data_IF_816121897783
#
_entry.id   IF_816121897783
#
_cell.length_a   1.000
_cell.length_b   1.000
_cell.length_c   1.000
_cell.angle_alpha   90.00
_cell.angle_beta   90.00
_cell.angle_gamma   90.00
#
_symmetry.space_group_name_H-M   'P 1'
#
loop_
_entity.id
_entity.type
_entity.pdbx_description
1 polymer ?
#
# COMPACT_ATOMS: atom_id res chain seq x y z
N UNK A 1 0.72 -37.49 1.86
CA UNK A 1 1.40 -36.80 0.61
C UNK A 1 1.98 -35.41 1.36
N UNK A 2 3.50 -35.30 1.57
CA UNK A 2 4.13 -34.11 1.75
C UNK A 2 4.85 -33.26 0.42
N UNK A 3 3.80 -32.16 0.25
CA UNK A 3 3.55 -30.78 -0.23
C UNK A 3 4.58 -30.00 0.07
N UNK A 4 5.80 -30.08 -1.05
CA UNK A 4 6.50 -29.07 -0.98
C UNK A 4 6.07 -28.04 -1.07
N UNK A 5 6.25 -26.61 -0.23
CA UNK A 5 6.32 -25.40 -0.70
C UNK A 5 7.51 -24.92 -0.76
N UNK A 6 7.12 -24.13 -2.82
CA UNK A 6 8.69 -23.78 -2.63
C UNK A 6 9.13 -22.64 -1.72
N UNK A 7 10.37 -22.57 -1.35
CA UNK A 7 10.35 -21.04 -0.58
C UNK A 7 11.46 -20.36 -1.61
N UNK A 8 10.80 -19.17 -2.25
CA UNK A 8 11.06 -18.05 -3.20
C UNK A 8 12.02 -16.63 -2.30
N UNK A 9 12.09 -16.91 -1.42
CA UNK A 9 12.70 -16.02 -0.42
C UNK A 9 12.37 -16.68 1.24
N UNK A 10 13.66 -16.43 1.43
CA UNK A 10 14.07 -16.78 2.84
C UNK A 10 13.39 -15.56 3.82
N UNK A 11 12.88 -15.86 4.72
CA UNK A 11 12.24 -15.09 6.27
C UNK A 11 13.21 -14.22 6.56
N UNK A 12 13.88 -13.02 6.95
CA UNK A 12 15.26 -12.54 7.40
C UNK A 12 14.08 -11.38 8.54
N UNK A 13 14.27 -11.15 9.46
CA UNK A 13 13.84 -9.94 10.09
C UNK A 13 14.77 -9.23 11.22
N UNK A 14 15.63 -8.17 10.71
CA UNK A 14 16.85 -7.77 11.11
C UNK A 14 16.76 -6.45 10.95
N UNK A 15 17.43 -5.32 11.85
CA UNK A 15 17.77 -3.74 11.61
C UNK A 15 15.97 -3.07 11.79
N UNK A 16 16.46 -2.16 10.86
CA UNK A 16 15.20 -0.88 10.93
C UNK A 16 14.42 -1.05 9.69
N UNK A 17 13.39 0.25 9.88
CA UNK A 17 12.54 0.46 9.23
C UNK A 17 12.77 1.05 8.02
N UNK A 18 13.64 1.13 6.78
CA UNK A 18 14.04 1.55 5.94
C UNK A 18 13.38 2.38 4.48
N UNK A 19 11.93 2.32 4.70
CA UNK A 19 10.82 2.29 4.24
C UNK A 19 10.95 3.49 3.09
N UNK A 20 12.31 4.76 2.99
CA UNK A 20 12.75 5.62 2.12
C UNK A 20 13.66 4.81 0.67
N UNK A 21 13.86 3.80 1.55
CA UNK A 21 14.87 3.10 0.10
C UNK A 21 14.00 2.36 -0.25
N UNK A 22 12.67 1.89 0.28
CA UNK A 22 12.28 0.51 -0.41
C UNK A 22 11.10 1.47 -1.44
N UNK A 23 10.55 2.50 -1.23
CA UNK A 23 10.05 3.48 -2.04
C UNK A 23 10.89 4.28 -3.46
N UNK A 24 12.17 4.48 -3.25
CA UNK A 24 13.56 5.05 -3.99
C UNK A 24 13.17 3.57 -5.17
N UNK A 25 13.41 2.52 -4.60
CA UNK A 25 13.58 1.30 -5.37
C UNK A 25 12.20 0.97 -6.31
N UNK A 26 10.81 0.99 -5.77
CA UNK A 26 9.60 1.20 -5.99
C UNK A 26 9.70 2.38 -7.26
N UNK A 27 9.88 3.45 -7.13
CA UNK A 27 9.69 4.16 -8.39
C UNK A 27 10.55 4.01 -9.13
N UNK A 28 11.90 3.88 -8.70
CA UNK A 28 13.01 3.24 -10.23
C UNK A 28 12.14 2.44 -10.95
N UNK A 29 11.80 1.21 -10.39
CA UNK A 29 10.92 0.09 -10.80
C UNK A 29 9.74 0.57 -12.05
N UNK A 30 8.74 1.30 -11.31
CA UNK A 30 7.44 2.15 -11.96
C UNK A 30 7.97 2.68 -13.16
N UNK A 31 8.60 3.77 -12.94
CA UNK A 31 9.94 4.72 -13.53
C UNK A 31 9.95 3.83 -15.00
N UNK A 32 11.06 3.06 -14.71
CA UNK A 32 10.98 2.41 -16.31
C UNK A 32 10.24 1.42 -16.61
N UNK A 33 9.28 0.94 -15.97
CA UNK A 33 8.00 0.24 -16.55
C UNK A 33 7.48 0.91 -17.50
N UNK A 34 6.73 2.11 -16.79
CA UNK A 34 6.19 3.34 -16.97
C UNK A 34 6.18 3.94 -18.97
N UNK A 35 8.01 3.98 -18.78
CA UNK A 35 8.77 4.02 -20.20
C UNK A 35 8.65 3.01 -21.35
N UNK A 36 8.04 1.57 -20.31
CA UNK A 36 8.31 0.13 -21.80
C UNK A 36 6.74 0.12 -22.06
N UNK A 37 5.73 0.74 -21.21
CA UNK A 37 4.60 0.65 -21.43
C UNK A 37 3.44 1.49 -21.05
N UNK A 38 3.74 2.29 -21.64
CA UNK A 38 2.84 3.75 -21.40
C UNK A 38 1.36 3.51 -21.04
N UNK A 39 0.92 2.59 -22.30
CA UNK A 39 -0.36 2.20 -21.71
C UNK A 39 -1.01 0.92 -21.56
N UNK A 40 -0.69 0.46 -20.64
CA UNK A 40 -0.63 -0.62 -19.53
C UNK A 40 -1.35 -0.24 -18.11
N UNK A 41 -2.06 -1.02 -17.49
CA UNK A 41 -2.89 -0.54 -16.09
C UNK A 41 -1.70 0.24 -15.32
N UNK A 42 -2.41 0.79 -14.10
CA UNK A 42 -1.89 1.92 -13.59
C UNK A 42 -0.96 0.55 -12.32
N UNK A 43 -0.20 1.12 -12.01
CA UNK A 43 1.05 0.18 -11.30
C UNK A 43 0.25 0.35 -9.93
N UNK A 44 0.55 -0.12 -8.85
CA UNK A 44 0.04 -0.84 -7.70
C UNK A 44 0.82 -0.73 -6.72
N UNK A 45 1.43 -0.32 -6.41
CA UNK A 45 2.79 -0.83 -4.50
C UNK A 45 1.28 -1.16 -3.46
N UNK A 46 1.51 -2.31 -3.13
CA UNK A 46 1.08 -2.87 -1.88
C UNK A 46 1.98 -3.12 -0.84
N UNK A 47 2.42 -1.65 0.10
CA UNK A 47 3.07 -1.64 0.80
C UNK A 47 2.56 -2.23 2.43
N UNK A 48 3.29 -3.38 2.92
CA UNK A 48 3.43 -4.16 4.27
C UNK A 48 4.06 -3.68 5.28
N UNK A 49 4.07 -3.47 6.17
CA UNK A 49 4.73 -2.58 7.76
C UNK A 49 4.38 -3.15 8.56
N UNK A 50 4.99 -3.32 9.63
CA UNK A 50 4.91 -3.33 11.41
C UNK A 50 4.92 -2.37 11.60
N UNK A 51 5.44 -0.70 11.17
CA UNK A 51 5.23 0.53 11.94
C UNK A 51 6.07 1.25 10.75
N UNK A 52 5.46 2.74 10.97
CA UNK A 52 6.28 3.83 10.29
C UNK A 52 7.96 4.00 10.41
N UNK A 53 8.72 4.33 9.58
CA UNK A 53 10.04 4.32 8.95
C UNK A 53 10.51 4.60 10.39
N UNK A 54 11.81 4.18 10.44
CA UNK A 54 12.73 4.60 11.25
C UNK A 54 13.92 4.43 10.89
N UNK A 55 14.85 5.13 11.59
CA UNK A 55 16.26 5.23 11.62
C UNK A 55 16.62 4.97 12.90
N UNK A 56 18.36 5.11 12.82
CA UNK A 56 18.99 4.96 14.07
C UNK A 56 19.01 5.87 15.00
N UNK A 57 18.65 7.23 14.63
CA UNK A 57 18.32 8.31 15.66
C UNK A 57 17.07 8.40 15.80
N UNK A 58 17.16 9.21 16.64
CA UNK A 58 15.34 10.01 16.55
C UNK A 58 15.68 11.18 15.25
N UNK A 59 16.40 11.91 14.80
CA UNK A 59 16.98 12.69 13.72
C UNK A 59 16.98 11.68 12.59
N UNK A 60 17.68 10.70 12.35
CA UNK A 60 17.37 9.49 11.21
C UNK A 60 16.08 9.47 11.23
N UNK A 61 14.93 8.87 11.90
CA UNK A 61 14.01 8.63 12.01
C UNK A 61 13.15 9.62 11.06
N UNK A 62 13.08 11.16 11.76
CA UNK A 62 12.78 12.17 11.37
C UNK A 62 12.85 12.44 10.05
N UNK A 63 13.69 12.03 9.71
CA UNK A 63 14.79 12.11 7.84
C UNK A 63 13.93 11.18 7.27
N UNK A 64 14.18 9.99 7.83
CA UNK A 64 13.25 8.26 7.12
C UNK A 64 11.80 9.12 7.13
N UNK A 65 10.97 9.42 8.03
CA UNK A 65 9.91 9.51 7.79
C UNK A 65 9.44 10.92 6.43
N UNK A 66 10.43 11.86 6.53
CA UNK A 66 10.09 12.96 5.68
C UNK A 66 10.14 12.36 4.37
N UNK A 67 11.49 11.44 4.28
CA UNK A 67 11.58 10.96 2.77
C UNK A 67 10.82 10.17 2.28
N UNK A 68 10.58 9.50 3.26
CA UNK A 68 9.49 8.20 3.15
C UNK A 68 8.01 8.99 2.61
N UNK A 69 7.45 10.10 2.87
CA UNK A 69 6.65 11.41 2.34
C UNK A 69 6.62 11.68 1.12
N UNK A 70 8.30 12.07 0.76
CA UNK A 70 8.18 13.00 -0.60
C UNK A 70 8.37 11.75 -1.34
N UNK A 71 9.06 10.76 -1.66
CA UNK A 71 9.07 9.74 -2.42
C UNK A 71 7.83 9.12 -2.46
N UNK A 72 6.67 8.66 -1.62
CA UNK A 72 5.50 8.38 -2.16
C UNK A 72 4.83 9.54 -3.07
N UNK A 73 4.81 10.79 -2.49
CA UNK A 73 4.08 11.65 -3.52
C UNK A 73 4.85 11.61 -4.64
N UNK A 74 6.13 11.74 -5.31
CA UNK A 74 6.55 11.61 -6.22
C UNK A 74 5.96 10.27 -7.00
N UNK A 75 5.85 9.47 -6.83
CA UNK A 75 5.36 8.15 -6.83
C UNK A 75 3.67 8.07 -7.36
N UNK A 76 2.89 9.09 -6.61
CA UNK A 76 1.94 9.12 -6.64
C UNK A 76 1.42 10.17 -8.09
N UNK A 77 2.42 11.30 -7.92
CA UNK A 77 2.40 12.34 -8.80
C UNK A 77 3.11 11.52 -10.63
N UNK A 78 3.50 10.19 -10.64
CA UNK A 78 4.28 9.58 -11.46
C UNK A 78 2.24 9.52 -12.79
N UNK A 79 2.72 9.58 -14.35
CA UNK A 79 1.64 9.36 -14.88
C UNK A 79 1.77 8.15 -16.00
N UNK A 80 0.62 7.82 -16.21
CA UNK A 80 0.72 6.91 -16.87
C UNK A 80 -1.15 7.21 -17.88
N UNK A 81 -1.05 6.52 -19.27
CA UNK A 81 -2.18 6.87 -20.15
C UNK A 81 -3.57 6.60 -19.21
N UNK A 82 -3.84 5.72 -18.21
CA UNK A 82 -4.79 5.30 -17.39
C UNK A 82 -4.65 5.57 -15.91
N UNK A 83 -3.94 6.34 -15.87
CA UNK A 83 -3.96 7.52 -14.45
C UNK A 83 -2.62 7.49 -13.41
N UNK A 84 -2.69 7.92 -12.42
CA UNK A 84 -1.33 7.73 -11.83
C UNK A 84 -1.46 6.80 -10.69
N UNK A 85 0.11 6.30 -10.67
CA UNK A 85 0.47 5.09 -9.82
C UNK A 85 -0.42 5.19 -7.94
N UNK A 86 -0.59 3.96 -8.18
CA UNK A 86 -1.45 3.55 -6.64
C UNK A 86 -0.48 3.19 -5.01
N UNK A 87 -0.30 3.85 -4.31
CA UNK A 87 0.17 2.97 -3.07
C UNK A 87 -0.93 2.41 -2.03
N UNK A 88 -1.20 1.73 -1.74
CA UNK A 88 -2.22 0.91 -0.94
C UNK A 88 -1.02 0.02 0.77
N UNK A 89 -1.81 0.28 1.68
CA UNK A 89 -0.83 0.27 2.70
C UNK A 89 -1.31 -0.79 3.78
N UNK A 90 -0.98 -1.58 4.68
CA UNK A 90 -1.10 -2.40 5.45
C UNK A 90 -0.45 -2.25 6.31
N UNK A 91 -1.38 -2.00 7.77
CA UNK A 91 -0.19 -1.75 8.46
C UNK A 91 -0.76 -2.81 9.52
N UNK A 92 0.35 -3.83 10.15
CA UNK A 92 0.87 -5.07 10.70
C UNK A 92 0.84 -4.47 12.24
N UNK A 93 -0.02 -4.21 12.89
CA UNK A 93 0.63 -4.13 14.66
C UNK A 93 0.41 -5.33 15.53
N UNK A 94 0.42 -4.90 16.41
CA UNK A 94 0.94 -6.39 17.41
C UNK A 94 -0.85 -6.33 18.89
N UNK A 95 -1.23 -5.61 18.43
CA UNK A 95 -2.50 -4.97 19.12
C UNK A 95 -3.23 -3.83 18.60
N UNK A 96 -4.45 -3.23 18.86
CA UNK A 96 -5.31 -2.29 18.50
C UNK A 96 -6.58 -2.53 17.39
N UNK A 97 -7.41 -1.74 17.20
CA UNK A 97 -8.87 -1.88 16.59
C UNK A 97 -8.47 -2.17 14.92
N UNK A 98 -9.02 -2.96 14.45
CA UNK A 98 -8.85 -3.36 13.09
C UNK A 98 -9.30 -1.99 12.24
N UNK A 99 -9.20 -1.69 11.16
CA UNK A 99 -9.12 -0.31 10.37
C UNK A 99 -9.22 -0.61 8.96
N UNK A 100 -10.39 -0.42 8.60
CA UNK A 100 -10.48 -0.88 6.78
C UNK A 100 -11.21 0.12 5.87
N UNK A 101 -10.79 0.98 4.71
CA UNK A 101 -10.68 1.65 4.22
C UNK A 101 -11.08 2.98 4.59
N UNK A 102 -10.18 3.54 5.60
CA UNK A 102 -10.57 4.77 6.37
C UNK A 102 -10.82 6.10 5.13
N UNK A 103 -11.90 6.92 5.60
CA UNK A 103 -11.74 7.99 4.59
C UNK A 103 -11.57 9.31 5.64
N UNK A 104 -11.20 9.41 7.10
CA UNK A 104 -10.60 10.48 7.55
C UNK A 104 -9.49 9.35 8.84
N UNK A 105 -8.15 10.44 8.95
CA UNK A 105 -7.33 10.48 9.81
C UNK A 105 -7.95 10.27 11.26
N UNK A 106 -9.00 11.35 11.83
CA UNK A 106 -10.20 10.73 12.50
C UNK A 106 -10.41 9.05 12.85
N UNK A 107 -10.26 8.95 12.04
CA UNK A 107 -11.39 7.06 11.96
C UNK A 107 -10.00 6.33 13.17
N UNK A 108 -8.72 6.70 13.19
CA UNK A 108 -7.40 5.87 13.64
C UNK A 108 -7.05 6.33 15.04
N UNK A 109 -8.52 6.62 15.79
CA UNK A 109 -8.22 7.36 16.87
C UNK A 109 -6.84 7.17 17.83
N UNK A 110 -5.92 8.51 16.92
CA UNK A 110 -4.64 9.17 17.18
C UNK A 110 -3.52 7.93 16.82
N UNK A 111 -3.56 6.88 16.34
CA UNK A 111 -2.55 5.71 15.73
C UNK A 111 -1.39 6.71 14.95
N UNK A 112 -0.29 7.02 15.54
CA UNK A 112 0.41 7.49 14.78
C UNK A 112 1.14 7.12 13.96
N UNK A 113 1.24 5.69 14.02
CA UNK A 113 2.01 4.50 12.73
C UNK A 113 0.84 4.41 11.65
N UNK A 114 -0.58 3.79 12.15
CA UNK A 114 -1.47 4.00 11.02
C UNK A 114 -1.84 5.30 10.19
N UNK A 115 -1.72 6.54 11.16
CA UNK A 115 -1.98 7.82 10.46
C UNK A 115 -0.92 8.19 9.53
N UNK A 116 0.54 7.57 9.71
CA UNK A 116 1.48 7.71 8.68
C UNK A 116 1.33 7.52 7.25
N UNK A 117 1.15 5.64 7.90
CA UNK A 117 0.40 5.14 6.39
C UNK A 117 -0.33 5.46 5.91
N UNK A 118 -1.44 5.94 6.37
CA UNK A 118 -2.96 6.38 6.31
C UNK A 118 -2.78 7.98 5.08
N UNK A 119 -1.94 8.57 5.34
CA UNK A 119 -1.34 9.74 5.09
C UNK A 119 -0.81 10.10 3.42
N UNK A 120 0.23 8.51 3.33
CA UNK A 120 1.01 8.05 2.44
C UNK A 120 0.06 7.20 1.45
N UNK A 121 -0.90 6.31 1.56
CA UNK A 121 -2.17 5.93 0.67
C UNK A 121 -3.07 7.01 -0.45
N UNK A 122 -2.88 6.26 -1.20
CA UNK A 122 -3.81 6.76 -2.10
C UNK A 122 -4.95 6.48 -1.78
N UNK A 123 -6.25 7.57 -2.47
CA UNK A 123 -7.51 7.30 -2.90
C UNK A 123 -7.88 5.79 -3.65
N UNK A 124 -9.00 5.20 -3.19
CA UNK A 124 -8.99 3.84 -3.90
C UNK A 124 -10.13 4.42 -4.82
N UNK A 125 -9.51 4.62 -6.19
CA UNK A 125 -10.63 4.50 -7.38
C UNK A 125 -11.78 4.03 -7.41
N UNK A 126 -12.82 4.63 -8.11
CA UNK A 126 -14.38 3.88 -8.38
C UNK A 126 -14.31 2.72 -8.83
N UNK A 127 -13.71 2.77 -9.79
CA UNK A 127 -12.83 0.77 -10.43
C UNK A 127 -12.74 -0.12 -9.76
N UNK A 128 -12.19 0.15 -8.62
CA UNK A 128 -11.71 -0.70 -7.33
C UNK A 128 -13.21 -1.11 -6.65
N UNK A 129 -14.41 -0.84 -7.12
CA UNK A 129 -15.74 -0.77 -6.44
C UNK A 129 -16.02 -2.45 -6.27
N UNK A 130 -15.98 -2.58 -7.76
CA UNK A 130 -16.66 -4.26 -7.80
C UNK A 130 -15.62 -5.32 -7.17
N UNK A 131 -14.19 -4.98 -7.37
CA UNK A 131 -14.01 -6.11 -6.99
C UNK A 131 -13.64 -6.11 -5.03
N UNK A 132 -13.95 -5.18 -4.44
CA UNK A 132 -14.12 -4.98 -3.11
C UNK A 132 -14.84 -5.67 -2.74
N UNK A 133 -16.34 -5.56 -3.37
CA UNK A 133 -17.89 -6.18 -3.71
C UNK A 133 -17.62 -7.64 -3.67
N UNK A 134 -17.04 -8.33 -4.65
CA UNK A 134 -16.33 -9.36 -5.11
C UNK A 134 -15.71 -10.16 -3.96
N UNK A 135 -14.67 -9.33 -3.13
CA UNK A 135 -13.56 -9.81 -2.52
C UNK A 135 -14.73 -9.64 -0.71
N UNK A 136 -15.69 -9.04 -0.48
CA UNK A 136 -16.67 -9.10 0.59
C UNK A 136 -15.63 -8.07 1.23
N UNK A 137 -15.22 -7.33 1.00
CA UNK A 137 -14.20 -5.84 1.56
C UNK A 137 -15.25 -5.29 1.91
N UNK A 138 -14.88 -4.67 3.76
CA UNK A 138 -16.23 -3.95 4.13
C UNK A 138 -15.55 -2.43 4.22
N UNK A 139 -16.56 -1.48 4.54
CA UNK A 139 -16.19 -0.14 4.93
C UNK A 139 -15.60 0.84 3.57
N UNK A 140 -15.69 0.33 2.19
CA UNK A 140 -15.11 0.73 1.14
C UNK A 140 -16.30 2.17 0.83
N UNK A 141 -15.92 3.17 0.89
CA UNK A 141 -17.03 4.00 0.21
C UNK A 141 -15.97 5.19 -0.68
N UNK A 142 -16.41 6.41 -1.45
CA UNK A 142 -16.28 7.46 -2.07
C UNK A 142 -14.47 7.77 -1.91
N UNK A 143 -14.63 8.19 -0.80
CA UNK A 143 -13.50 8.77 -0.68
C UNK A 143 -12.53 7.86 -0.14
N UNK A 144 -12.36 6.84 0.36
CA UNK A 144 -11.92 5.51 1.43
C UNK A 144 -10.26 5.69 0.69
N UNK A 145 -9.31 5.74 1.85
CA UNK A 145 -7.52 5.34 1.57
C UNK A 145 -7.51 4.23 1.11
N UNK A 146 -6.57 3.43 0.32
CA UNK A 146 -6.44 2.02 0.17
C UNK A 146 -5.69 1.73 1.61
N UNK A 147 -6.39 1.83 2.96
CA UNK A 147 -5.19 1.47 4.17
C UNK A 147 -6.49 0.29 4.54
N UNK A 148 -5.54 -0.49 5.20
CA UNK A 148 -5.70 -1.60 6.13
C UNK A 148 -5.04 -1.83 7.37
N UNK A 149 -5.87 -1.55 8.46
CA UNK A 149 -4.70 -2.04 10.12
C UNK A 149 -5.14 -3.00 10.64
N UNK A 150 -4.14 -4.00 11.49
CA UNK A 150 -4.10 -5.14 12.16
C UNK A 150 -5.89 -5.95 11.42
N UNK A 151 -5.04 -6.08 10.55
CA UNK A 151 -6.34 -7.02 9.55
C UNK A 151 -6.11 -8.50 9.89
N UNK A 152 -7.34 -9.26 10.03
CA UNK A 152 -7.30 -10.89 10.42
C UNK A 152 -6.10 -11.22 8.73
N UNK A 153 -5.94 -12.39 9.16
CA UNK A 153 -4.59 -13.02 7.89
C UNK A 153 -5.87 -13.24 6.54
N UNK A 154 -6.85 -13.50 6.53
CA UNK A 154 -7.83 -13.72 5.51
C UNK A 154 -8.05 -12.19 4.56
N UNK A 155 -8.22 -11.24 5.67
CA UNK A 155 -8.68 -10.13 5.17
C UNK A 155 -7.35 -9.53 4.57
N UNK A 156 -5.87 -9.32 4.96
CA UNK A 156 -5.01 -9.04 4.43
C UNK A 156 -4.92 -10.11 3.13
N UNK A 157 -5.19 -11.31 3.29
CA UNK A 157 -5.25 -11.90 1.40
C UNK A 157 -6.02 -11.23 0.25
N UNK A 158 -7.03 -10.81 0.67
CA UNK A 158 -8.36 -10.12 0.40
C UNK A 158 -7.72 -8.82 -0.22
N UNK A 159 -7.42 -8.25 0.74
CA UNK A 159 -6.74 -6.66 0.17
C UNK A 159 -5.69 -6.51 -0.83
N UNK A 160 -4.65 -7.56 -0.54
CA UNK A 160 -3.72 -8.32 -1.40
C UNK A 160 -3.95 -8.24 -3.61
N UNK A 161 -5.30 -9.23 -2.99
CA UNK A 161 -6.04 -9.54 -4.27
C UNK A 161 -6.38 -8.43 -4.88
N UNK A 162 -7.45 -7.48 -3.85
CA UNK A 162 -8.32 -6.46 -4.16
C UNK A 162 -7.08 -5.51 -4.85
N UNK A 163 -6.21 -5.18 -4.15
CA UNK A 163 -4.56 -4.34 -4.99
C UNK A 163 -4.47 -4.93 -6.46
N UNK A 164 -4.13 -5.96 -6.65
CA UNK A 164 -3.87 -6.70 -8.23
C UNK A 164 -5.09 -6.68 -9.01
N UNK A 165 -6.29 -6.36 -8.36
CA UNK A 165 -7.32 -6.84 -9.44
C UNK A 165 -7.84 -5.43 -10.29
N UNK A 166 -7.78 -3.86 -9.63
CA UNK A 166 -8.30 -3.10 -10.22
C UNK A 166 -7.85 -2.47 -11.68
N UNK A 167 -6.34 -3.08 -12.03
CA UNK A 167 -6.24 -2.93 -13.58
C UNK A 167 -6.91 -3.71 -14.90
N UNK A 168 -7.87 -4.55 -14.38
CA UNK A 168 -7.93 -5.67 -15.07
C UNK A 168 -9.55 -5.27 -15.74
N UNK A 169 -10.51 -4.24 -15.21
CA UNK A 169 -12.05 -4.22 -15.84
C UNK A 169 -11.91 -2.88 -16.72
N UNK A 170 -11.07 -3.34 -18.04
CA UNK A 170 -11.15 -2.60 -19.23
C UNK A 170 -12.59 -3.63 -20.27
N UNK A 171 -13.81 -3.89 -19.25
CA UNK A 171 -15.01 -3.67 -19.97
C UNK A 171 -16.02 -2.80 -20.00
N UNK A 172 -15.68 -1.65 -20.56
CA UNK A 172 -16.23 -0.58 -20.65
C UNK A 172 -15.67 0.26 -21.72
N UNK A 173 -15.94 -0.17 -22.83
CA UNK A 173 -15.88 0.62 -24.43
C UNK A 173 -16.98 0.09 -24.77
#
# INVERSE_FOLDING_TARGET
>A
MEIEIPIFLEPRASGLTPMSGAFELAKKLITGWIEKKNDNPVPVIINISDGHPEGKTPENTAEENRNSKILATEILNLRTADGNPLIFNVHIAQSGREYQFPENKSELDGDKMAEFLFEISSEVPTSYRKAAKDLKLQNLKDNSKGFISNASPETLIKFINFGSSGGTDRSAV
#
